data_IF_804612007836
#
_entry.id   IF_804612007836
#
_cell.length_a   1.000
_cell.length_b   1.000
_cell.length_c   1.000
_cell.angle_alpha   90.00
_cell.angle_beta   90.00
_cell.angle_gamma   90.00
#
_symmetry.space_group_name_H-M   'P 1'
#
loop_
_entity.id
_entity.type
_entity.pdbx_description
1 polymer ?
#
# COMPACT_ATOMS: atom_id res chain seq x y z
N UNK A 1 -15.13 -14.00 -16.52
CA UNK A 1 -14.03 -15.47 -16.94
C UNK A 1 -12.51 -15.14 -16.17
N UNK A 2 -11.80 -16.22 -14.94
CA UNK A 2 -10.96 -16.28 -14.61
C UNK A 2 -9.57 -16.40 -15.28
N UNK A 3 -8.80 -15.66 -15.37
CA UNK A 3 -7.67 -15.80 -16.44
C UNK A 3 -6.53 -17.01 -15.86
N UNK A 4 -6.16 -17.79 -16.48
CA UNK A 4 -5.31 -19.25 -16.31
C UNK A 4 -4.12 -19.04 -16.85
N UNK A 5 -3.36 -18.99 -15.99
CA UNK A 5 -1.94 -19.29 -15.79
C UNK A 5 -1.33 -20.59 -16.29
N UNK A 6 -0.31 -20.89 -17.88
CA UNK A 6 -0.28 -22.26 -17.86
C UNK A 6 1.33 -21.90 -18.48
N UNK A 7 2.38 -23.15 -18.03
CA UNK A 7 3.35 -22.81 -18.64
C UNK A 7 4.11 -24.25 -18.22
N UNK A 8 5.08 -25.01 -19.09
CA UNK A 8 5.93 -26.03 -19.01
C UNK A 8 7.34 -25.58 -18.21
N UNK A 9 7.18 -26.62 -16.79
CA UNK A 9 8.28 -26.34 -15.86
C UNK A 9 8.97 -27.39 -16.09
N UNK A 10 10.50 -27.39 -16.27
CA UNK A 10 11.43 -28.22 -16.70
C UNK A 10 11.33 -29.31 -15.49
N UNK A 11 11.37 -30.57 -15.98
CA UNK A 11 11.07 -31.45 -14.46
C UNK A 11 9.71 -32.44 -13.90
N UNK A 12 9.00 -30.92 -13.99
CA UNK A 12 7.46 -31.17 -13.68
C UNK A 12 6.48 -31.35 -14.28
N UNK A 13 6.61 -30.88 -15.79
CA UNK A 13 5.74 -30.74 -17.25
C UNK A 13 4.75 -29.82 -16.79
N UNK A 14 3.38 -30.12 -17.69
CA UNK A 14 2.77 -28.61 -17.95
C UNK A 14 2.20 -28.06 -16.55
N UNK A 15 2.13 -27.37 -16.03
CA UNK A 15 1.53 -26.73 -15.00
C UNK A 15 0.53 -25.67 -15.76
N UNK A 16 -0.73 -25.79 -15.05
CA UNK A 16 -2.03 -24.78 -15.32
C UNK A 16 -2.62 -24.71 -13.60
N UNK A 17 -3.27 -23.00 -13.35
CA UNK A 17 -3.70 -22.97 -12.46
C UNK A 17 -4.33 -21.67 -13.11
N UNK A 18 -5.13 -21.44 -11.66
CA UNK A 18 -6.15 -19.86 -11.94
C UNK A 18 -5.32 -18.53 -11.53
N UNK A 19 -5.03 -17.95 -12.34
CA UNK A 19 -3.99 -16.66 -12.09
C UNK A 19 -4.88 -15.81 -10.87
N UNK A 20 -4.07 -15.84 -9.97
CA UNK A 20 -4.63 -14.88 -8.92
C UNK A 20 -4.78 -13.75 -9.34
N UNK A 21 -5.55 -12.59 -8.49
CA UNK A 21 -5.41 -11.44 -8.68
C UNK A 21 -4.88 -10.84 -7.88
N UNK A 22 -3.73 -9.83 -8.50
CA UNK A 22 -2.26 -9.23 -8.00
C UNK A 22 -3.04 -8.36 -6.75
N UNK A 23 -4.60 -7.86 -6.84
CA UNK A 23 -4.89 -6.85 -5.87
C UNK A 23 -4.84 -7.59 -4.48
N UNK A 24 -5.63 -9.07 -4.80
CA UNK A 24 -5.81 -9.83 -3.82
C UNK A 24 -4.64 -10.11 -3.45
N UNK A 25 -3.92 -10.57 -4.06
CA UNK A 25 -2.60 -11.20 -3.37
C UNK A 25 -2.05 -9.91 -1.93
N UNK A 26 -2.12 -9.00 -2.71
CA UNK A 26 -1.13 -8.21 -1.96
C UNK A 26 -1.78 -7.80 -1.16
N UNK A 27 -3.10 -7.61 -1.06
CA UNK A 27 -3.63 -7.14 0.09
C UNK A 27 -3.97 -8.60 1.07
N UNK A 28 -3.83 -9.85 0.92
CA UNK A 28 -3.76 -11.12 1.41
C UNK A 28 -2.39 -11.06 2.20
N UNK A 29 -1.21 -10.56 1.51
CA UNK A 29 -0.23 -10.59 2.45
C UNK A 29 0.33 -9.27 3.38
N UNK A 30 -0.22 -8.26 2.88
CA UNK A 30 -0.18 -6.68 3.88
C UNK A 30 -1.53 -7.31 5.11
N UNK A 31 -2.56 -7.80 5.23
CA UNK A 31 -3.26 -8.01 5.83
C UNK A 31 -2.83 -9.45 6.83
N UNK A 32 -2.34 -10.42 6.55
CA UNK A 32 -1.77 -11.27 7.46
C UNK A 32 0.00 -10.62 7.98
N UNK A 33 0.15 -10.01 7.69
CA UNK A 33 1.85 -9.34 7.96
C UNK A 33 1.18 -8.19 8.85
N UNK A 34 0.25 -7.61 8.95
CA UNK A 34 -0.22 -6.43 10.20
C UNK A 34 -0.82 -7.20 10.90
N UNK A 35 -1.35 -8.43 11.37
CA UNK A 35 -2.13 -8.99 11.86
C UNK A 35 -1.45 -9.64 12.82
N UNK A 36 0.29 -10.36 11.90
CA UNK A 36 1.49 -10.94 12.97
C UNK A 36 2.01 -9.73 13.44
N UNK A 37 2.13 -8.72 12.91
CA UNK A 37 2.59 -7.68 13.87
C UNK A 37 1.77 -6.89 15.12
N UNK A 38 0.28 -6.83 15.12
CA UNK A 38 -0.47 -6.84 16.06
C UNK A 38 -0.12 -7.80 16.98
N UNK A 39 0.18 -9.18 17.17
CA UNK A 39 0.43 -10.40 18.10
C UNK A 39 1.62 -9.75 18.75
N UNK A 40 2.99 -9.02 17.54
CA UNK A 40 4.01 -8.77 18.14
C UNK A 40 3.82 -7.58 18.74
N UNK A 41 3.30 -6.32 19.03
CA UNK A 41 2.88 -5.16 19.40
C UNK A 41 2.62 -5.15 20.91
N UNK A 42 1.63 -6.59 21.12
CA UNK A 42 0.69 -6.73 22.30
C UNK A 42 2.20 -7.27 23.51
N UNK A 43 3.29 -7.61 22.97
CA UNK A 43 4.25 -7.80 24.06
C UNK A 43 5.19 -6.62 23.93
N UNK A 44 5.01 -5.93 23.72
CA UNK A 44 5.55 -4.33 24.34
C UNK A 44 5.37 -3.79 25.49
N UNK A 45 6.27 -3.38 26.23
CA UNK A 45 6.63 -2.83 27.20
C UNK A 45 7.32 -1.92 27.47
N UNK A 46 6.00 -0.48 27.31
CA UNK A 46 6.67 0.41 27.36
C UNK A 46 7.21 1.05 29.25
N UNK A 47 8.32 1.36 29.01
CA UNK A 47 9.02 2.21 30.62
C UNK A 47 8.77 3.38 30.67
N UNK A 48 8.50 4.26 31.81
CA UNK A 48 9.21 5.89 31.21
C UNK A 48 10.70 5.61 31.65
N UNK A 49 11.89 6.58 30.98
CA UNK A 49 12.82 6.86 31.41
C UNK A 49 12.98 8.50 30.89
N UNK A 50 13.79 8.88 31.99
CA UNK A 50 14.76 10.31 32.06
C UNK A 50 15.48 10.87 31.04
N UNK A 51 15.53 11.51 29.55
CA UNK A 51 16.33 11.56 28.89
C UNK A 51 16.42 12.95 28.86
N UNK A 52 18.11 13.67 28.50
CA UNK A 52 17.68 15.12 28.56
C UNK A 52 16.82 16.19 27.99
N UNK A 53 16.22 15.31 27.08
CA UNK A 53 14.85 16.32 26.70
C UNK A 53 13.44 16.50 27.98
N UNK A 54 13.47 15.67 28.41
CA UNK A 54 12.42 15.17 29.57
C UNK A 54 12.39 13.90 29.82
N UNK A 55 10.55 13.29 30.42
CA UNK A 55 10.44 12.01 30.41
C UNK A 55 9.92 11.29 29.10
N UNK A 56 10.69 10.35 28.60
CA UNK A 56 10.19 9.61 27.31
C UNK A 56 9.52 8.00 27.82
N UNK A 57 9.19 7.87 26.65
CA UNK A 57 8.45 5.78 26.66
C UNK A 57 10.09 5.24 26.15
N UNK A 58 10.12 4.44 26.98
CA UNK A 58 11.42 3.48 26.21
C UNK A 58 10.81 2.01 26.18
N UNK A 59 11.05 1.05 24.95
CA UNK A 59 10.43 0.17 24.80
C UNK A 59 11.46 -1.04 25.51
N UNK A 60 11.17 -1.60 26.41
CA UNK A 60 11.53 -2.65 27.56
C UNK A 60 12.04 -4.11 26.95
N UNK A 61 11.04 -4.14 26.30
CA UNK A 61 11.08 -5.83 25.22
C UNK A 61 12.47 -6.10 24.39
N UNK A 62 12.45 -7.40 24.20
CA UNK A 62 13.58 -7.79 23.34
C UNK A 62 13.38 -7.13 22.04
N UNK A 63 14.64 -6.49 21.82
CA UNK A 63 14.76 -6.23 20.71
C UNK A 63 14.63 -6.80 19.77
N UNK A 64 14.91 -8.55 19.19
CA UNK A 64 14.37 -9.35 18.72
C UNK A 64 13.00 -9.08 18.07
N UNK A 65 12.32 -8.64 18.89
CA UNK A 65 10.67 -8.63 18.80
C UNK A 65 10.21 -7.35 18.24
N UNK A 66 11.28 -6.28 18.53
CA UNK A 66 11.06 -4.94 17.83
C UNK A 66 11.40 -5.26 16.58
N UNK A 67 12.34 -5.51 16.07
CA UNK A 67 12.76 -6.17 14.88
C UNK A 67 12.06 -6.37 14.22
N UNK A 68 11.30 -7.61 14.42
CA UNK A 68 9.88 -8.87 13.91
C UNK A 68 9.06 -7.86 13.83
N UNK A 69 8.74 -6.78 15.14
CA UNK A 69 7.45 -6.35 14.59
C UNK A 69 7.80 -5.42 13.10
N UNK A 70 8.84 -4.36 13.27
CA UNK A 70 9.19 -3.05 12.29
C UNK A 70 9.52 -4.28 11.15
N UNK A 71 9.85 -5.31 10.81
CA UNK A 71 9.85 -6.21 9.47
C UNK A 71 8.45 -6.00 9.25
N UNK A 72 7.50 -6.88 9.92
CA UNK A 72 6.48 -6.68 9.68
C UNK A 72 5.10 -5.84 9.37
N UNK A 73 4.99 -4.86 9.83
CA UNK A 73 4.87 -3.85 9.75
C UNK A 73 4.97 -3.21 8.15
N UNK A 74 6.57 -3.13 7.58
CA UNK A 74 7.14 -2.76 6.77
C UNK A 74 6.82 -3.28 5.77
N UNK A 75 6.37 -4.81 5.70
CA UNK A 75 5.82 -6.07 4.98
C UNK A 75 4.45 -5.45 4.90
N UNK A 76 3.70 -4.93 5.58
CA UNK A 76 2.18 -4.45 5.76
C UNK A 76 2.08 -3.16 4.88
N UNK A 77 2.66 -2.21 4.98
CA UNK A 77 2.81 -0.95 4.77
C UNK A 77 3.37 -1.42 2.92
N UNK A 78 4.17 -1.67 2.43
CA UNK A 78 4.56 -2.26 1.19
C UNK A 78 3.61 -3.00 0.33
N UNK A 79 2.83 -3.92 0.70
CA UNK A 79 1.99 -4.75 0.20
C UNK A 79 0.57 -3.83 0.11
N UNK A 80 0.12 -3.00 1.59
CA UNK A 80 -1.10 -2.25 1.01
C UNK A 80 -0.82 -1.22 0.21
N UNK A 81 0.41 -0.33 0.00
CA UNK A 81 0.49 0.29 -1.51
C UNK A 81 0.67 -0.44 -2.67
N UNK A 82 1.33 -1.48 -2.59
CA UNK A 82 1.15 -2.51 -4.02
C UNK A 82 0.07 -2.81 -4.23
N UNK A 83 -0.93 -3.26 -3.97
CA UNK A 83 -2.33 -3.37 -4.08
C UNK A 83 -3.20 -2.42 -4.31
N UNK A 84 -2.78 -1.26 -4.28
CA UNK A 84 -3.38 0.09 -5.10
C UNK A 84 -3.10 0.29 -6.25
N UNK A 85 -1.54 -0.14 -6.19
CA UNK A 85 -0.84 0.00 -7.56
C UNK A 85 -1.26 -0.77 -8.59
N UNK A 86 -1.62 -2.34 -8.15
CA UNK A 86 -2.30 -3.44 -8.85
C UNK A 86 -3.45 -2.70 -9.29
N UNK A 87 -4.91 -2.24 -8.24
CA UNK A 87 -5.84 -2.08 -8.82
C UNK A 87 -5.88 -1.08 -9.86
N UNK A 88 -4.89 0.01 -9.59
CA UNK A 88 -4.69 1.26 -10.43
C UNK A 88 -4.97 0.12 -12.14
N UNK A 89 -3.89 -0.43 -12.18
CA UNK A 89 -3.42 -0.97 -13.68
C UNK A 89 -4.35 -1.66 -13.86
N UNK A 90 -4.81 -2.84 -12.93
CA UNK A 90 -6.17 -3.48 -13.86
C UNK A 90 -7.23 -2.81 -14.21
N UNK A 91 -7.71 -1.74 -13.36
CA UNK A 91 -8.36 -0.62 -13.92
C UNK A 91 -8.51 0.21 -14.95
N UNK A 92 -6.93 0.48 -15.51
CA UNK A 92 -6.70 0.66 -16.82
C UNK A 92 -6.73 0.08 -17.80
N UNK A 93 -6.30 -1.31 -17.69
CA UNK A 93 -6.47 -2.63 -18.56
C UNK A 93 -8.17 -2.79 -18.68
N UNK A 94 -8.86 -2.68 -18.28
CA UNK A 94 -10.24 -2.85 -18.61
C UNK A 94 -10.92 -1.45 -19.26
N UNK A 95 -9.98 -0.67 -18.76
CA UNK A 95 -11.05 0.88 -19.60
C UNK A 95 -11.22 0.78 -21.06
N UNK A 96 -12.63 1.07 -21.21
CA UNK A 96 -13.26 0.71 -22.53
C UNK A 96 -12.15 1.48 -23.78
N UNK A 97 -11.63 2.33 -23.29
CA UNK A 97 -10.84 2.97 -24.19
C UNK A 97 -9.30 2.91 -24.50
N UNK A 98 -8.73 2.40 -25.60
CA UNK A 98 -7.49 1.79 -25.74
C UNK A 98 -6.69 3.04 -25.48
N UNK A 99 -6.97 4.26 -25.19
CA UNK A 99 -5.84 5.57 -24.82
C UNK A 99 -6.90 6.54 -23.80
N UNK A 100 -6.16 7.10 -22.83
CA UNK A 100 -6.10 8.03 -21.76
C UNK A 100 -5.86 9.34 -22.37
N UNK A 101 -6.25 10.27 -22.07
CA UNK A 101 -5.92 11.88 -22.29
C UNK A 101 -5.66 12.25 -21.03
N UNK A 102 -4.48 12.61 -20.72
CA UNK A 102 -3.72 13.50 -19.43
C UNK A 102 -3.30 14.47 -19.85
N UNK A 103 -3.50 15.52 -19.25
CA UNK A 103 -2.97 16.80 -18.59
C UNK A 103 -1.05 17.09 -18.20
N UNK A 104 -0.48 17.51 -19.28
CA UNK A 104 0.99 17.20 -18.17
C UNK A 104 1.08 18.47 -17.57
N UNK A 105 2.24 18.71 -16.74
CA UNK A 105 2.31 19.48 -16.03
C UNK A 105 2.70 21.04 -16.62
N UNK A 106 2.99 21.30 -17.81
CA UNK A 106 3.09 22.18 -18.91
C UNK A 106 1.68 22.34 -19.31
N UNK A 107 0.55 22.13 -18.97
CA UNK A 107 -0.97 22.37 -19.28
C UNK A 107 -1.42 21.65 -20.75
N UNK A 108 -0.25 20.97 -21.19
CA UNK A 108 -0.90 20.55 -22.70
C UNK A 108 -1.35 19.26 -22.29
N UNK A 109 -2.27 19.29 -23.67
CA UNK A 109 -2.81 17.36 -23.57
C UNK A 109 -1.92 16.55 -24.10
N UNK A 110 -2.18 15.21 -23.72
CA UNK A 110 -1.07 14.16 -24.46
C UNK A 110 -1.99 12.96 -24.61
N UNK A 111 -2.38 12.39 -25.40
CA UNK A 111 -3.01 10.76 -25.57
C UNK A 111 -1.66 9.84 -25.50
N UNK A 112 -2.10 9.16 -24.15
CA UNK A 112 -1.27 7.71 -23.67
C UNK A 112 -2.02 6.29 -24.43
N UNK A 113 -1.53 5.45 -24.47
CA UNK A 113 -1.73 4.19 -24.95
C UNK A 113 -2.08 3.75 -23.47
N UNK A 114 -3.39 2.58 -23.05
CA UNK A 114 -3.33 1.99 -22.00
C UNK A 114 -1.68 1.35 -21.16
N UNK A 115 -1.27 0.59 -22.22
CA UNK A 115 0.25 0.49 -21.53
C UNK A 115 1.49 1.53 -21.74
N UNK A 116 1.21 2.60 -21.86
CA UNK A 116 2.06 3.65 -21.44
C UNK A 116 1.72 4.88 -20.93
N UNK A 117 0.57 4.39 -20.65
CA UNK A 117 -0.20 5.47 -19.03
C UNK A 117 0.08 3.92 -18.27
N UNK A 118 0.10 2.66 -17.81
CA UNK A 118 0.76 2.11 -17.14
C UNK A 118 2.39 2.09 -16.85
N UNK A 119 3.23 2.62 -17.59
CA UNK A 119 4.39 2.88 -17.03
C UNK A 119 4.79 3.98 -17.33
N UNK A 120 4.41 5.03 -17.31
CA UNK A 120 4.60 6.45 -17.35
C UNK A 120 4.13 7.14 -16.20
N UNK A 121 2.80 6.91 -15.64
CA UNK A 121 1.94 7.68 -14.76
C UNK A 121 2.86 6.64 -13.46
N UNK A 122 2.76 7.68 -12.36
CA UNK A 122 2.82 7.36 -11.36
C UNK A 122 1.10 7.32 -10.87
N UNK A 123 1.35 6.07 -9.23
CA UNK A 123 0.29 5.73 -8.73
C UNK A 123 -0.66 6.87 -8.26
N UNK A 124 -0.19 7.95 -7.88
CA UNK A 124 -1.04 8.97 -7.46
C UNK A 124 -1.81 9.98 -8.84
N UNK A 125 -1.00 9.69 -9.66
CA UNK A 125 -1.92 10.19 -11.26
C UNK A 125 -3.05 9.80 -11.57
N UNK A 126 -2.51 7.70 -11.85
CA UNK A 126 -3.60 7.44 -12.09
C UNK A 126 -4.77 7.22 -10.86
N UNK A 127 -4.51 7.66 -9.80
CA UNK A 127 -5.99 7.15 -9.19
C UNK A 127 -6.50 8.78 -8.23
N UNK A 128 -5.83 9.57 -8.58
CA UNK A 128 -6.07 11.40 -8.45
C UNK A 128 -6.57 11.24 -9.74
N UNK A 129 -6.33 11.16 -11.44
CA UNK A 129 -7.06 12.05 -12.56
C UNK A 129 -7.21 10.84 -13.26
N UNK A 130 -6.93 9.71 -13.19
CA UNK A 130 -7.32 8.87 -14.52
C UNK A 130 -8.71 8.21 -14.08
N UNK A 131 -8.76 7.45 -12.92
CA UNK A 131 -9.53 6.24 -12.01
C UNK A 131 -10.93 6.84 -11.99
N UNK A 132 -10.98 8.37 -12.13
CA UNK A 132 -12.60 8.76 -11.82
C UNK A 132 -13.25 8.85 -12.75
N UNK A 133 -12.45 8.80 -13.88
CA UNK A 133 -12.81 9.16 -15.08
C UNK A 133 -13.19 7.57 -15.71
N UNK A 134 -12.13 6.62 -15.27
CA UNK A 134 -12.58 5.25 -15.92
C UNK A 134 -13.74 4.74 -14.84
N UNK A 135 -13.71 4.60 -14.39
CA UNK A 135 -14.84 3.97 -12.90
C UNK A 135 -16.46 4.56 -12.83
N UNK A 136 -16.08 6.28 -13.46
CA UNK A 136 -17.04 6.88 -13.31
C UNK A 136 -17.48 7.65 -12.05
N UNK A 137 -16.87 7.54 -11.04
CA UNK A 137 -16.73 8.23 -9.56
C UNK A 137 -15.81 9.51 -9.70
N UNK A 138 -16.79 10.16 -8.58
CA UNK A 138 -16.24 11.45 -8.10
C UNK A 138 -14.33 11.24 -7.25
N UNK A 139 -13.42 12.24 -8.05
CA UNK A 139 -12.32 12.32 -7.31
C UNK A 139 -12.02 11.66 -5.79
N UNK A 140 -11.33 11.32 -4.96
CA UNK A 140 -11.11 11.13 -3.85
C UNK A 140 -10.18 12.42 -3.18
N UNK A 141 -9.74 13.27 -4.09
CA UNK A 141 -8.50 14.42 -3.94
C UNK A 141 -9.49 15.53 -2.72
N UNK A 142 -9.07 15.93 -1.87
CA UNK A 142 -9.67 16.43 -0.76
C UNK A 142 -10.69 15.79 0.49
N UNK A 143 -10.90 14.79 0.14
CA UNK A 143 -11.72 13.99 0.97
C UNK A 143 -10.36 13.13 1.86
N UNK A 144 -11.33 12.89 3.33
CA UNK A 144 -10.22 11.99 4.10
C UNK A 144 -9.44 11.30 3.75
N UNK A 145 -10.07 9.88 3.10
CA UNK A 145 -9.75 8.83 2.48
C UNK A 145 -8.20 8.77 1.63
N UNK A 146 -8.30 10.71 0.91
CA UNK A 146 -7.46 10.24 0.01
C UNK A 146 -6.32 10.90 0.89
N UNK A 147 -6.14 11.94 1.83
CA UNK A 147 -5.03 12.10 3.05
C UNK A 147 -4.46 10.81 3.44
N UNK A 148 -5.64 9.97 3.98
CA UNK A 148 -4.49 8.62 4.63
C UNK A 148 -4.22 7.81 3.12
N UNK A 149 -4.32 7.98 1.96
CA UNK A 149 -4.00 7.40 0.82
C UNK A 149 -2.34 7.85 0.76
N UNK A 150 -2.35 9.42 0.63
CA UNK A 150 -0.99 10.05 0.81
C UNK A 150 -0.35 9.49 2.46
N UNK A 151 -0.56 9.90 2.90
CA UNK A 151 -0.31 8.92 4.53
C UNK A 151 0.88 7.16 4.30
N UNK A 152 -0.33 6.58 3.37
CA UNK A 152 0.52 5.28 3.49
C UNK A 152 1.49 5.30 2.46
N UNK A 153 1.53 6.14 1.20
CA UNK A 153 2.32 6.54 0.49
C UNK A 153 3.77 7.12 0.82
N UNK A 154 3.46 7.99 1.77
CA UNK A 154 4.78 8.72 2.40
C UNK A 154 5.27 7.78 3.14
N UNK A 155 4.32 6.89 4.02
CA UNK A 155 5.32 5.53 4.71
C UNK A 155 5.95 5.05 4.43
N UNK A 156 5.53 4.64 2.63
CA UNK A 156 6.36 3.25 1.64
C UNK A 156 7.10 4.04 1.23
N UNK A 157 7.32 5.56 1.18
CA UNK A 157 8.45 5.67 0.32
C UNK A 157 9.77 5.85 1.48
N UNK A 158 9.47 5.99 2.38
CA UNK A 158 10.23 6.48 3.50
C UNK A 158 10.33 5.20 3.73
N UNK A 159 9.82 4.37 3.94
CA UNK A 159 10.27 2.42 4.26
C UNK A 159 11.28 2.18 3.35
N UNK A 160 10.67 2.09 1.80
CA UNK A 160 11.97 1.65 0.82
C UNK A 160 12.87 2.66 0.57
N UNK A 161 12.83 3.58 1.15
CA UNK A 161 14.11 4.32 1.07
C UNK A 161 14.58 4.48 2.10
N UNK A 162 14.94 3.62 3.31
CA UNK A 162 15.87 3.87 4.18
C UNK A 162 16.94 4.45 4.06
N UNK A 163 17.33 5.83 4.36
CA UNK A 163 18.59 6.50 3.99
C UNK A 163 18.91 6.50 5.43
N UNK A 164 20.80 6.21 5.36
CA UNK A 164 21.61 6.20 6.62
C UNK A 164 21.38 7.25 7.06
N UNK A 165 20.38 8.56 7.71
CA UNK A 165 20.02 9.36 8.50
C UNK A 165 18.77 8.94 9.37
N UNK A 166 18.25 7.61 9.07
CA UNK A 166 17.42 7.21 10.23
C UNK A 166 18.53 7.14 11.73
N UNK A 167 19.70 6.42 11.45
CA UNK A 167 20.68 6.35 12.83
C UNK A 167 20.90 7.53 13.10
N UNK A 168 21.12 8.70 12.47
CA UNK A 168 22.08 9.77 13.06
C UNK A 168 20.86 10.69 13.80
N UNK A 169 20.68 10.82 14.61
CA UNK A 169 19.51 11.96 15.43
C UNK A 169 20.09 12.95 14.86
N UNK A 170 19.82 14.09 14.34
CA UNK A 170 20.12 15.20 14.32
C UNK A 170 18.37 16.14 14.38
N UNK A 171 18.51 17.46 15.21
CA UNK A 171 17.11 17.60 15.60
C UNK A 171 16.49 18.28 14.99
N UNK A 172 16.55 17.98 13.29
CA UNK A 172 15.54 18.54 12.59
C UNK A 172 14.45 18.31 11.79
N UNK A 173 13.16 19.16 11.78
CA UNK A 173 11.92 18.59 11.40
C UNK A 173 12.07 17.39 10.72
N UNK A 174 12.67 17.47 9.31
CA UNK A 174 12.73 16.67 8.61
C UNK A 174 13.80 14.93 8.92
N UNK A 175 13.37 14.67 10.11
CA UNK A 175 14.17 13.04 10.12
C UNK A 175 13.74 11.75 10.08
N UNK A 176 14.53 10.96 9.83
CA UNK A 176 13.86 9.54 9.05
C UNK A 176 13.99 8.86 10.39
N UNK A 177 14.29 9.16 11.04
CA UNK A 177 13.62 8.75 12.83
C UNK A 177 12.78 8.33 12.83
N UNK A 178 11.60 9.28 12.51
CA UNK A 178 9.89 9.75 12.38
C UNK A 178 9.12 8.04 12.17
N UNK A 179 9.46 7.64 10.67
CA UNK A 179 9.15 6.63 9.90
C UNK A 179 9.19 5.11 11.18
N UNK A 180 10.13 4.78 12.10
CA UNK A 180 10.27 4.21 12.80
C UNK A 180 9.30 4.35 14.02
N UNK A 181 9.46 5.62 14.34
CA UNK A 181 8.50 6.31 15.38
C UNK A 181 7.34 5.83 15.08
N UNK A 182 6.60 6.28 14.24
CA UNK A 182 5.01 6.19 12.95
C UNK A 182 4.65 4.48 13.46
N UNK A 183 5.84 3.79 12.47
CA UNK A 183 5.50 2.43 12.45
C UNK A 183 4.99 1.85 14.17
N UNK A 184 5.91 2.36 15.12
CA UNK A 184 6.15 1.70 16.47
C UNK A 184 4.30 2.44 16.88
N UNK A 185 4.02 3.85 16.68
CA UNK A 185 3.18 4.62 17.47
C UNK A 185 1.55 3.62 16.75
N UNK A 186 1.81 3.72 15.71
CA UNK A 186 0.88 3.28 14.83
C UNK A 186 -0.25 2.10 14.67
N UNK A 187 -1.69 1.73 14.61
CA UNK A 187 -2.04 -0.33 14.80
C UNK A 187 -1.45 -0.49 13.19
N UNK A 188 -1.18 -0.86 13.69
CA UNK A 188 -0.66 -2.17 12.11
C UNK A 188 -1.18 -2.41 11.25
N UNK A 189 -2.39 -2.64 11.47
CA UNK A 189 -3.73 -2.51 10.55
C UNK A 189 -4.36 -1.69 10.23
N UNK A 190 -3.94 -0.18 10.33
CA UNK A 190 -4.25 1.14 9.39
C UNK A 190 -3.76 0.48 7.88
N UNK A 191 -2.70 -0.01 7.52
CA UNK A 191 -2.09 -0.26 6.52
C UNK A 191 -2.88 -1.12 5.33
N UNK A 192 -3.79 -2.15 5.88
CA UNK A 192 -4.35 -3.14 4.73
C UNK A 192 -5.55 -2.22 4.75
N UNK A 193 -6.27 -1.20 5.88
CA UNK A 193 -7.41 -1.20 5.74
C UNK A 193 -7.62 0.12 4.74
N UNK A 194 -6.68 1.06 4.86
CA UNK A 194 -6.58 2.45 3.81
C UNK A 194 -6.27 1.83 2.68
N UNK A 195 -5.57 0.85 2.13
CA UNK A 195 -6.21 0.58 0.77
C UNK A 195 -7.44 -0.37 0.46
N UNK A 196 -8.15 -1.10 1.57
CA UNK A 196 -9.66 -1.70 1.38
C UNK A 196 -10.35 -0.35 1.79
N UNK A 197 -10.54 0.87 2.44
CA UNK A 197 -10.95 1.95 2.46
C UNK A 197 -10.81 2.73 0.70
N UNK A 198 -9.75 2.52 -0.13
CA UNK A 198 -9.96 3.10 -1.63
C UNK A 198 -10.12 2.11 -2.70
N UNK A 199 -10.22 0.99 -2.15
CA UNK A 199 -10.72 0.00 -3.38
C UNK A 199 -12.16 -0.11 -2.88
N UNK A 200 -12.55 0.63 -1.95
CA UNK A 200 -14.55 0.34 -1.80
C UNK A 200 -14.70 1.45 -2.16
N UNK A 201 -14.11 2.88 -2.44
CA UNK A 201 -14.41 3.94 -2.71
C UNK A 201 -14.62 3.98 -4.47
N UNK A 202 -13.51 3.17 -4.92
CA UNK A 202 -13.43 3.09 -6.74
C UNK A 202 -13.89 1.74 -7.51
N UNK A 203 -14.58 0.73 -6.10
CA UNK A 203 -15.03 -0.28 -6.87
C UNK A 203 -16.39 -0.20 -7.28
N UNK A 204 -17.28 0.04 -8.04
CA UNK A 204 -18.83 -0.04 -8.66
C UNK A 204 -19.35 -1.57 -9.06
N UNK A 205 -20.20 -1.48 -8.43
CA UNK A 205 -21.28 -2.80 -8.56
C UNK A 205 -21.39 -2.59 -10.53
N UNK A 206 -21.13 -4.58 -10.87
CA UNK A 206 -21.08 -5.64 -10.19
C UNK A 206 -19.07 -5.94 -9.56
N UNK A 207 -19.56 -6.36 -8.09
CA UNK A 207 -18.31 -6.56 -7.84
C UNK A 207 -17.38 -7.68 -8.25
N UNK A 208 -16.28 -7.74 -7.99
CA UNK A 208 -15.49 -8.59 -9.09
C UNK A 208 -14.87 -9.65 -7.54
N UNK A 209 -15.28 -11.09 -8.27
CA UNK A 209 -15.38 -12.21 -7.28
C UNK A 209 -14.42 -12.00 -6.40
N UNK A 210 -13.38 -11.87 -6.42
CA UNK A 210 -11.50 -11.19 -5.83
C UNK A 210 -11.86 -10.23 -4.86
N UNK A 211 -12.31 -9.47 -4.78
CA UNK A 211 -13.13 -8.26 -3.65
C UNK A 211 -14.03 -8.63 -2.75
N UNK A 212 -15.30 -9.50 -3.29
CA UNK A 212 -16.12 -9.79 -2.35
C UNK A 212 -15.26 -10.65 -1.42
N UNK A 213 -14.72 -11.88 -2.31
CA UNK A 213 -13.07 -12.87 -1.37
C UNK A 213 -12.51 -11.83 -0.11
N UNK A 214 -11.84 -10.70 -0.44
CA UNK A 214 -11.18 -9.98 0.07
C UNK A 214 -11.45 -9.18 1.67
N UNK A 215 -12.88 -8.88 1.36
CA UNK A 215 -13.84 -8.27 1.90
C UNK A 215 -13.78 -8.94 2.99
N UNK A 216 -14.55 -10.32 2.85
CA UNK A 216 -14.63 -11.39 3.92
C UNK A 216 -13.85 -11.91 5.04
N UNK A 217 -12.11 -11.10 4.57
CA UNK A 217 -11.14 -11.76 5.12
C UNK A 217 -10.53 -10.34 5.70
N UNK A 218 -11.00 -9.16 5.29
CA UNK A 218 -10.10 -8.19 6.10
C UNK A 218 -10.80 -7.50 6.91
N UNK A 219 -12.16 -7.67 6.89
CA UNK A 219 -13.26 -7.25 7.97
C UNK A 219 -13.23 -7.79 9.24
#
# INVERSE_FOLDING_TARGET
MFASCSGEVQGIGQINFIAPSPVAMAMNISHSAAQEAEVLKRAFKFVDVRSPDGLVKHISSDIANVYDYLEKTMVAVFFAYQGIEAFCNDALMRAPNDSVEIKTKKGERKQLTRREAERQLSTLEKLGTLLPGIVGVPTAKGKAIWERFLYLQATRDEVVHFKNQILRSTKSEDDPSQVLVRLIADDPRIWPQITMELLDYFTVSPYPEWYNQLKKRVA
#
